data_IF_774251463394
#
_entry.id   IF_774251463394
#
_cell.length_a   1.000
_cell.length_b   1.000
_cell.length_c   1.000
_cell.angle_alpha   90.00
_cell.angle_beta   90.00
_cell.angle_gamma   90.00
#
_symmetry.space_group_name_H-M   'P 1'
#
loop_
_entity.id
_entity.type
_entity.pdbx_description
1 polymer ?
#
# COMPACT_ATOMS: atom_id res chain seq x y z
N UNK A 1 -2.25 19.11 -19.18
CA UNK A 1 -1.26 18.10 -19.93
C UNK A 1 -0.16 18.22 -19.41
N UNK A 2 0.44 18.64 -17.95
CA UNK A 2 1.03 18.52 -17.32
C UNK A 2 1.38 18.59 -16.13
N UNK A 3 0.68 17.21 -15.53
CA UNK A 3 0.63 17.07 -14.21
C UNK A 3 0.64 15.49 -14.19
N UNK A 4 0.40 14.85 -14.94
CA UNK A 4 0.55 13.09 -14.84
C UNK A 4 1.74 12.05 -15.20
N UNK A 5 2.92 13.05 -15.91
CA UNK A 5 4.00 12.48 -16.00
C UNK A 5 5.08 12.34 -14.90
N UNK A 6 5.04 12.45 -13.74
CA UNK A 6 6.13 12.42 -12.77
C UNK A 6 5.84 11.38 -11.59
N UNK A 7 4.43 11.48 -11.13
CA UNK A 7 3.99 10.86 -10.10
C UNK A 7 3.42 9.46 -9.77
N UNK A 8 3.10 8.93 -11.35
CA UNK A 8 2.63 7.81 -11.83
C UNK A 8 2.96 6.82 -11.79
N UNK A 9 4.10 6.09 -10.97
CA UNK A 9 4.61 4.86 -11.14
C UNK A 9 4.11 3.58 -11.11
N UNK A 10 4.67 2.50 -12.00
CA UNK A 10 3.74 1.31 -12.09
C UNK A 10 4.57 0.41 -10.92
N UNK A 11 3.47 -0.08 -10.47
CA UNK A 11 3.40 -1.17 -9.09
C UNK A 11 3.10 -2.62 -9.63
N UNK A 12 4.24 -3.46 -9.95
CA UNK A 12 4.05 -4.69 -10.50
C UNK A 12 4.40 -5.78 -8.71
N UNK A 13 3.37 -6.80 -8.61
CA UNK A 13 3.33 -6.99 -6.75
C UNK A 13 3.09 -8.91 -7.86
N UNK A 14 4.06 -9.56 -7.24
CA UNK A 14 3.73 -11.40 -7.21
C UNK A 14 3.63 -11.43 -6.11
N UNK A 15 2.50 -12.34 -5.96
CA UNK A 15 2.32 -13.10 -4.22
C UNK A 15 1.57 -13.86 -4.40
N UNK A 16 1.77 -15.68 -5.30
CA UNK A 16 0.90 -16.66 -5.30
C UNK A 16 0.11 -16.82 -4.40
N UNK A 17 0.20 -16.96 -3.06
CA UNK A 17 -0.59 -17.51 -1.74
C UNK A 17 -1.94 -16.54 -1.90
N UNK A 18 -2.07 -15.19 -2.14
CA UNK A 18 -3.07 -13.98 -2.02
C UNK A 18 -3.34 -13.69 -3.00
N UNK A 19 -2.57 -13.28 -4.26
CA UNK A 19 -2.88 -13.51 -5.75
C UNK A 19 -3.52 -14.44 -6.48
N UNK A 20 -4.87 -15.13 -6.85
CA UNK A 20 -5.14 -15.87 -7.42
C UNK A 20 -5.39 -15.53 -8.74
N UNK A 21 -5.66 -14.40 -9.00
CA UNK A 21 -5.68 -14.01 -10.48
C UNK A 21 -4.35 -13.56 -11.14
N UNK A 22 -3.86 -14.24 -12.18
CA UNK A 22 -2.88 -14.01 -13.19
C UNK A 22 -3.02 -13.18 -14.01
N UNK A 23 -1.95 -12.09 -14.12
CA UNK A 23 -1.97 -11.00 -15.36
C UNK A 23 -3.05 -9.78 -15.13
N UNK A 24 -3.59 -9.81 -13.65
CA UNK A 24 -4.17 -9.02 -13.52
C UNK A 24 -4.33 -7.45 -13.23
N UNK A 25 -4.66 -6.44 -13.62
CA UNK A 25 -4.65 -5.10 -13.55
C UNK A 25 -5.69 -4.10 -13.04
N UNK A 26 -5.41 -3.58 -12.04
CA UNK A 26 -6.13 -2.50 -11.00
C UNK A 26 -5.68 -0.98 -11.42
N UNK A 27 -6.74 -0.38 -11.23
CA UNK A 27 -6.32 0.87 -11.53
C UNK A 27 -6.46 1.40 -9.97
N UNK A 28 -6.97 0.87 -8.83
CA UNK A 28 -7.19 1.33 -7.21
C UNK A 28 -5.44 2.23 -7.45
N UNK A 29 -6.00 3.46 -6.39
CA UNK A 29 -4.37 4.37 -6.35
C UNK A 29 -4.08 3.26 -5.03
N UNK A 30 -2.47 3.50 -5.18
CA UNK A 30 -1.47 3.03 -3.87
C UNK A 30 -0.39 4.09 -4.36
N UNK A 31 -0.10 4.63 -2.66
CA UNK A 31 0.67 5.42 -1.93
C UNK A 31 1.80 4.48 -1.80
N UNK A 32 3.05 4.94 -1.83
CA UNK A 32 4.39 4.29 -1.12
C UNK A 32 4.33 3.88 0.86
N UNK A 33 3.18 5.35 1.19
CA UNK A 33 3.13 5.10 2.68
C UNK A 33 2.06 3.58 2.66
N UNK A 34 1.45 3.46 1.81
CA UNK A 34 0.87 2.04 2.06
C UNK A 34 1.49 0.71 2.19
N UNK A 35 2.86 0.86 1.79
CA UNK A 35 3.53 -0.27 2.22
C UNK A 35 4.10 -0.73 3.79
N UNK A 36 4.04 -0.44 4.73
CA UNK A 36 4.45 -0.29 5.70
C UNK A 36 2.81 -0.57 6.21
N UNK A 37 2.04 -0.32 6.29
CA UNK A 37 0.41 -0.56 6.61
C UNK A 37 0.28 -1.90 6.35
N UNK A 38 0.30 -2.41 5.02
CA UNK A 38 0.35 -3.65 4.24
C UNK A 38 1.30 -4.64 4.90
N UNK A 39 2.88 -4.09 4.77
CA UNK A 39 3.36 -5.28 5.74
C UNK A 39 2.80 -5.62 7.19
N UNK A 40 2.51 -4.64 8.15
CA UNK A 40 2.30 -4.69 9.66
C UNK A 40 1.06 -5.65 9.34
N UNK A 41 -0.39 -5.09 8.53
CA UNK A 41 -0.99 -6.41 8.49
C UNK A 41 -1.24 -7.69 8.37
N UNK A 42 -0.53 -7.99 6.93
CA UNK A 42 0.02 -9.11 6.49
C UNK A 42 0.84 -9.89 7.75
N UNK A 43 1.95 -9.30 8.47
CA UNK A 43 2.59 -10.21 9.62
C UNK A 43 2.18 -10.31 11.04
N UNK A 44 0.73 -9.42 11.33
CA UNK A 44 0.44 -8.66 12.58
C UNK A 44 1.47 -8.45 13.79
N UNK A 45 2.45 -8.10 13.07
CA UNK A 45 3.63 -7.00 14.06
C UNK A 45 3.04 -5.72 14.08
N UNK A 46 3.89 -5.61 15.49
CA UNK A 46 3.26 -4.45 16.14
C UNK A 46 4.52 -3.18 15.68
N UNK A 47 3.58 -1.77 15.38
CA UNK A 47 4.82 -0.85 15.16
C UNK A 47 5.34 -0.50 16.11
N UNK A 48 6.73 -0.31 16.14
CA UNK A 48 7.35 0.56 17.65
C UNK A 48 7.55 1.91 17.98
N UNK A 49 6.60 1.81 19.09
CA UNK A 49 6.64 3.29 19.82
C UNK A 49 8.28 4.26 20.09
N UNK A 50 9.43 3.51 19.48
CA UNK A 50 10.39 3.99 19.82
C UNK A 50 11.45 2.75 19.07
N UNK A 51 11.95 3.54 18.28
CA UNK A 51 13.19 2.83 17.19
C UNK A 51 14.38 3.90 17.12
N UNK A 52 15.47 3.26 17.29
CA UNK A 52 16.93 4.10 17.86
C UNK A 52 17.02 5.03 18.13
N UNK A 53 16.44 5.34 19.63
CA UNK A 53 16.27 6.01 20.14
C UNK A 53 15.42 7.55 19.91
N UNK A 54 14.47 7.40 18.55
CA UNK A 54 13.23 8.43 18.04
C UNK A 54 11.83 7.68 18.20
N UNK A 55 11.15 8.68 17.91
CA UNK A 55 9.95 7.89 18.08
C UNK A 55 9.24 7.96 16.63
N UNK A 56 8.96 7.12 16.03
CA UNK A 56 8.43 7.05 14.49
C UNK A 56 7.36 7.76 14.25
N UNK A 57 6.91 8.84 13.16
CA UNK A 57 5.91 9.00 12.83
C UNK A 57 4.41 7.88 13.03
N UNK A 58 3.40 8.20 13.23
CA UNK A 58 2.14 7.19 12.89
C UNK A 58 2.32 6.52 11.65
N UNK A 59 1.75 5.23 11.52
CA UNK A 59 1.30 4.90 10.40
C UNK A 59 0.39 5.61 9.67
N UNK A 60 0.41 6.25 8.99
CA UNK A 60 -0.37 6.60 8.27
C UNK A 60 -1.35 6.13 6.61
N UNK A 61 -0.79 5.06 6.06
CA UNK A 61 -0.75 4.29 5.13
C UNK A 61 -2.11 3.13 5.48
N UNK A 62 -2.58 3.30 3.85
CA UNK A 62 -3.69 2.09 4.33
C UNK A 62 -3.22 1.17 3.48
N UNK A 63 -3.95 -0.24 4.30
CA UNK A 63 -3.27 -1.62 3.15
C UNK A 63 -3.84 -1.71 2.45
N UNK A 64 -2.92 -2.45 1.57
CA UNK A 64 -3.22 -3.29 -0.02
C UNK A 64 -3.61 -4.14 -0.40
N UNK A 65 -3.76 -5.02 0.92
CA UNK A 65 -3.90 -6.69 1.00
C UNK A 65 -5.27 -6.59 0.30
N UNK A 66 -6.79 -5.85 0.39
CA UNK A 66 -7.58 -6.18 0.17
C UNK A 66 -7.48 -5.99 -1.63
N UNK A 67 -6.56 -5.12 -2.14
CA UNK A 67 -6.39 -5.08 -3.46
C UNK A 67 -5.73 -5.93 -4.25
N UNK A 68 -4.59 -6.84 -3.38
CA UNK A 68 -4.08 -7.65 -3.75
C UNK A 68 -4.71 -9.46 -3.75
N UNK A 69 -6.09 -9.04 -2.92
CA UNK A 69 -7.09 -10.19 -2.76
C UNK A 69 -8.14 -9.92 -4.71
N UNK A 70 -8.21 -8.85 -4.97
CA UNK A 70 -8.90 -8.70 -6.03
C UNK A 70 -10.21 -7.97 -5.31
N UNK A 71 -9.91 -7.22 -4.33
CA UNK A 71 -11.19 -6.40 -3.59
C UNK A 71 -11.00 -5.21 -3.60
N UNK A 72 -12.22 -3.95 -3.44
CA UNK A 72 -11.79 -2.65 -3.65
C UNK A 72 -11.83 -2.05 -2.00
N UNK A 73 -11.27 -1.24 -1.86
CA UNK A 73 -10.39 -0.55 -0.31
C UNK A 73 -10.82 0.70 -0.74
N UNK A 74 -11.21 1.49 0.58
CA UNK A 74 -11.54 2.89 0.56
C UNK A 74 -9.80 3.45 0.21
N UNK A 75 -9.79 4.66 -0.34
CA UNK A 75 -8.59 5.11 -1.08
C UNK A 75 -8.47 6.44 0.44
N UNK A 76 -7.42 7.01 -0.12
CA UNK A 76 -6.91 7.64 1.26
C UNK A 76 -7.73 9.46 0.40
N UNK A 77 -8.61 10.10 1.33
CA UNK A 77 -9.71 11.31 1.14
C UNK A 77 -8.63 12.50 0.28
N UNK A 78 -7.29 12.55 0.48
CA UNK A 78 -6.26 13.20 -0.60
C UNK A 78 -5.33 13.10 -0.97
N UNK A 79 -5.70 12.75 -2.33
CA UNK A 79 -4.22 12.87 -3.63
C UNK A 79 -5.05 13.49 -4.42
N UNK A 80 -5.20 15.37 -4.39
CA UNK A 80 -5.66 16.15 -5.58
C UNK A 80 -4.12 16.54 -5.24
#
# INVERSE_FOLDING_TARGET
GAYEGGIRTPLVVRWPAVIRQRGAITTQPGHVIDFMATFLDVTGASYPKEFQGRRPLPVEGKTLLPVFQGHERESHEVLC
#
